data_IF_357992110663
#
_entry.id   IF_357992110663
#
_cell.length_a   1.000
_cell.length_b   1.000
_cell.length_c   1.000
_cell.angle_alpha   90.00
_cell.angle_beta   90.00
_cell.angle_gamma   90.00
#
_symmetry.space_group_name_H-M   'P 1'
#
loop_
_entity.id
_entity.type
_entity.pdbx_description
1 polymer ?
#
# COMPACT_ATOMS: atom_id res chain seq x y z
N UNK A 1 -11.13 -69.34 -15.20
CA UNK A 1 -10.53 -70.54 -15.86
C UNK A 1 -8.96 -69.83 -15.91
N UNK A 2 -7.82 -70.43 -15.33
CA UNK A 2 -6.22 -70.96 -15.71
C UNK A 2 -5.48 -69.55 -16.13
N UNK A 3 -5.00 -69.15 -15.21
CA UNK A 3 -3.37 -69.59 -14.45
C UNK A 3 -2.01 -69.85 -15.09
N UNK A 4 -0.99 -69.51 -14.72
CA UNK A 4 -0.01 -69.76 -14.48
C UNK A 4 1.24 -68.94 -15.98
N UNK A 5 2.05 -68.01 -15.20
CA UNK A 5 3.25 -68.43 -14.49
C UNK A 5 4.83 -68.95 -15.14
N UNK A 6 6.29 -68.60 -15.14
CA UNK A 6 7.23 -68.47 -15.73
C UNK A 6 8.19 -67.70 -16.29
N UNK A 7 9.03 -66.16 -15.70
CA UNK A 7 10.30 -66.90 -15.12
C UNK A 7 11.04 -67.74 -16.15
N UNK A 8 12.51 -67.42 -16.64
CA UNK A 8 13.99 -67.30 -16.33
C UNK A 8 14.71 -66.35 -17.48
N UNK A 9 15.23 -65.31 -17.25
CA UNK A 9 16.92 -65.56 -16.09
C UNK A 9 18.24 -66.20 -16.69
N UNK A 10 19.03 -65.56 -17.25
CA UNK A 10 20.51 -65.92 -17.17
C UNK A 10 20.89 -65.01 -18.50
N UNK A 11 21.78 -63.53 -18.14
CA UNK A 11 23.44 -63.75 -17.33
C UNK A 11 24.10 -64.57 -18.46
N UNK A 12 25.62 -64.14 -18.84
CA UNK A 12 26.76 -63.12 -18.28
C UNK A 12 27.87 -63.20 -19.11
N UNK A 13 28.63 -62.07 -18.59
CA UNK A 13 30.03 -62.38 -18.77
C UNK A 13 30.67 -60.95 -18.36
N UNK A 14 31.61 -60.83 -17.17
CA UNK A 14 32.97 -61.34 -16.45
C UNK A 14 33.84 -60.54 -17.54
N UNK A 15 35.13 -60.01 -17.11
CA UNK A 15 35.65 -60.28 -15.76
C UNK A 15 36.90 -59.38 -15.53
N UNK A 16 36.84 -58.63 -14.04
CA UNK A 16 37.70 -58.87 -12.90
C UNK A 16 39.82 -58.24 -13.23
N UNK A 17 39.65 -57.61 -12.39
CA UNK A 17 41.07 -57.99 -11.82
C UNK A 17 41.61 -56.85 -10.70
N UNK A 18 41.46 -57.01 -9.58
CA UNK A 18 41.85 -57.66 -8.67
C UNK A 18 42.75 -56.37 -7.43
N UNK A 19 42.43 -55.84 -6.23
CA UNK A 19 42.99 -55.84 -5.02
C UNK A 19 44.66 -54.75 -4.87
N UNK A 20 44.55 -54.15 -3.51
CA UNK A 20 45.35 -53.71 -3.01
C UNK A 20 45.37 -52.82 -2.21
N UNK A 21 45.45 -53.65 -0.86
CA UNK A 21 45.63 -52.35 0.54
C UNK A 21 47.28 -51.79 0.61
N UNK A 22 46.94 -50.86 1.28
CA UNK A 22 47.96 -49.75 2.33
C UNK A 22 48.99 -49.49 1.70
N UNK A 23 49.02 -48.26 2.66
CA UNK A 23 50.52 -47.46 3.19
C UNK A 23 51.04 -46.36 2.46
N UNK A 24 50.72 -45.06 3.41
CA UNK A 24 52.15 -44.59 3.92
C UNK A 24 53.42 -43.86 2.95
N UNK A 25 53.57 -42.48 3.23
CA UNK A 25 54.51 -41.45 3.12
C UNK A 25 55.39 -40.79 2.27
N UNK A 26 55.76 -39.88 2.59
CA UNK A 26 57.29 -39.27 2.30
C UNK A 26 57.23 -38.21 0.67
N UNK A 27 56.98 -37.16 0.89
CA UNK A 27 57.91 -35.69 1.38
C UNK A 27 58.80 -35.50 0.30
N UNK A 28 58.85 -33.94 0.26
CA UNK A 28 59.75 -32.99 -0.19
C UNK A 28 59.05 -31.54 -0.26
N UNK A 29 59.37 -30.82 0.10
CA UNK A 29 59.65 -30.28 1.52
C UNK A 29 59.82 -28.85 1.36
N UNK A 30 59.64 -27.78 2.50
CA UNK A 30 60.12 -26.90 3.76
C UNK A 30 60.10 -25.68 3.08
N UNK A 31 60.05 -24.40 4.04
CA UNK A 31 59.52 -24.48 5.53
C UNK A 31 58.39 -23.74 5.57
N UNK A 32 57.84 -23.32 7.01
CA UNK A 32 56.99 -22.92 7.54
C UNK A 32 58.35 -22.42 9.19
N UNK A 33 57.29 -21.29 9.60
CA UNK A 33 57.37 -20.67 10.84
C UNK A 33 56.38 -20.41 11.48
N UNK A 34 55.44 -21.41 12.29
CA UNK A 34 55.65 -21.72 13.69
C UNK A 34 55.38 -20.41 14.37
N UNK A 35 54.49 -19.82 15.46
CA UNK A 35 54.18 -20.85 16.62
C UNK A 35 52.31 -20.74 17.27
N UNK A 36 51.70 -21.49 17.58
CA UNK A 36 51.33 -21.66 18.58
C UNK A 36 49.74 -20.83 19.07
N UNK A 37 48.79 -21.63 18.91
CA UNK A 37 48.06 -22.16 20.60
C UNK A 37 46.77 -21.44 20.89
N UNK A 38 45.98 -22.12 21.34
CA UNK A 38 44.81 -21.28 22.50
C UNK A 38 43.21 -21.40 21.60
N UNK A 39 42.70 -22.59 22.14
CA UNK A 39 41.05 -22.77 22.85
C UNK A 39 40.08 -21.95 22.29
N UNK A 40 39.08 -22.55 21.97
CA UNK A 40 37.36 -22.19 21.62
C UNK A 40 37.21 -21.46 22.56
N UNK A 41 36.39 -20.27 22.29
CA UNK A 41 35.65 -19.72 22.95
C UNK A 41 34.59 -18.89 22.13
N UNK A 42 33.31 -19.06 23.03
CA UNK A 42 32.03 -19.27 22.57
C UNK A 42 31.61 -17.51 22.60
N UNK A 43 31.82 -16.76 21.33
CA UNK A 43 31.43 -15.78 21.52
C UNK A 43 29.82 -15.24 21.09
N UNK A 44 29.45 -15.19 22.01
CA UNK A 44 28.18 -14.22 22.20
C UNK A 44 28.43 -12.35 21.71
N UNK A 45 27.96 -12.41 20.48
CA UNK A 45 27.69 -10.99 20.27
C UNK A 45 25.86 -11.12 20.47
N UNK A 46 25.93 -9.70 21.95
CA UNK A 46 24.73 -9.38 21.55
C UNK A 46 23.99 -7.83 20.78
N UNK A 47 23.02 -8.47 20.19
CA UNK A 47 21.73 -7.56 19.73
C UNK A 47 22.70 -5.92 20.47
N UNK A 48 23.25 -5.30 19.85
CA UNK A 48 22.58 -4.02 20.38
C UNK A 48 21.73 -3.49 19.48
N UNK A 49 20.57 -3.42 20.17
CA UNK A 49 20.02 -2.65 19.18
C UNK A 49 20.15 -0.58 19.09
N UNK A 50 19.97 -0.60 18.14
CA UNK A 50 21.02 0.81 17.85
C UNK A 50 19.95 1.64 18.42
N UNK A 51 19.93 1.89 18.77
CA UNK A 51 19.24 3.47 19.64
C UNK A 51 19.24 4.39 18.60
N UNK A 52 18.10 4.92 18.04
CA UNK A 52 17.66 5.59 17.16
C UNK A 52 18.19 7.16 17.38
N UNK A 53 19.05 7.85 16.87
CA UNK A 53 20.12 9.15 16.92
C UNK A 53 18.76 9.70 16.99
N UNK A 54 18.11 10.73 17.93
CA UNK A 54 17.58 11.92 17.83
C UNK A 54 16.90 12.87 16.67
N UNK A 55 16.29 12.72 15.66
CA UNK A 55 16.21 13.42 15.03
C UNK A 55 16.46 15.35 14.98
N UNK A 56 17.38 15.66 14.22
CA UNK A 56 17.85 16.95 14.54
C UNK A 56 16.46 17.75 14.11
N UNK A 57 15.24 18.47 14.84
CA UNK A 57 14.55 19.12 14.84
C UNK A 57 14.90 20.05 13.96
N UNK A 58 14.70 19.97 12.32
CA UNK A 58 14.82 21.15 11.82
C UNK A 58 14.19 22.94 11.81
N UNK A 59 14.56 23.41 12.77
CA UNK A 59 13.88 24.38 12.59
C UNK A 59 13.75 25.05 10.98
N UNK A 60 11.94 25.22 10.52
CA UNK A 60 11.99 26.19 9.28
C UNK A 60 11.28 27.35 9.78
N UNK A 61 11.30 27.86 8.40
CA UNK A 61 10.11 29.49 8.65
C UNK A 61 9.48 29.15 8.54
N UNK A 62 8.09 29.59 9.53
CA UNK A 62 7.09 29.46 9.18
C UNK A 62 6.43 30.51 8.46
N UNK A 63 7.00 31.42 7.81
CA UNK A 63 6.15 32.68 6.69
C UNK A 63 6.60 32.24 5.67
N UNK A 64 7.44 31.81 5.93
CA UNK A 64 7.90 30.95 4.13
C UNK A 64 7.19 29.27 3.61
N UNK A 65 7.33 28.69 5.00
CA UNK A 65 6.95 26.90 4.30
C UNK A 65 5.24 27.28 4.41
N UNK A 66 4.86 27.91 5.43
CA UNK A 66 2.98 28.29 5.72
C UNK A 66 2.44 27.15 6.07
N UNK A 67 3.19 26.09 7.04
CA UNK A 67 2.22 25.00 7.12
C UNK A 67 0.88 25.00 8.11
N UNK A 68 0.54 24.43 7.31
CA UNK A 68 -1.49 24.37 8.11
C UNK A 68 -1.75 22.34 7.88
N UNK A 69 -1.35 21.72 8.57
CA UNK A 69 -1.81 20.29 9.00
C UNK A 69 -2.90 20.51 9.37
N UNK A 70 -4.00 21.09 9.93
CA UNK A 70 -5.89 21.38 9.82
C UNK A 70 -6.23 21.23 8.83
N UNK A 71 -5.19 21.59 7.51
CA UNK A 71 -6.12 21.51 6.17
C UNK A 71 -6.36 20.41 5.36
N UNK A 72 -6.67 20.21 4.37
CA UNK A 72 -7.44 19.18 3.51
C UNK A 72 -6.66 18.35 2.59
N UNK A 73 -6.82 16.98 2.48
CA UNK A 73 -6.36 15.85 1.82
C UNK A 73 -7.36 15.86 1.19
N UNK A 74 -6.50 15.76 -0.26
CA UNK A 74 -7.19 14.42 -1.46
C UNK A 74 -7.26 13.30 -1.36
N UNK A 75 -7.69 12.08 -1.22
CA UNK A 75 -7.76 11.33 -1.53
C UNK A 75 -8.26 10.71 -2.94
N UNK A 76 -7.27 10.42 -3.54
CA UNK A 76 -7.94 9.88 -5.14
C UNK A 76 -8.29 8.79 -5.35
N UNK A 77 -9.27 8.31 -6.14
CA UNK A 77 -9.85 7.06 -6.61
C UNK A 77 -9.92 7.19 -8.50
N UNK A 78 -9.18 5.87 -8.24
CA UNK A 78 -9.16 5.14 -10.22
C UNK A 78 -9.26 4.01 -10.15
N UNK A 79 -9.88 3.53 -10.92
CA UNK A 79 -10.75 2.00 -11.37
C UNK A 79 -9.99 1.28 -12.13
N UNK A 80 -10.38 1.43 -13.21
CA UNK A 80 -9.90 1.43 -14.76
C UNK A 80 -8.39 2.11 -15.29
N UNK A 81 -7.40 1.47 -15.76
CA UNK A 81 -6.24 2.07 -16.48
C UNK A 81 -6.14 1.66 -17.38
N UNK A 82 -6.68 1.64 -18.85
CA UNK A 82 -7.02 1.33 -20.19
C UNK A 82 -7.46 2.87 -21.32
N UNK A 83 -7.66 2.68 -22.33
CA UNK A 83 -8.28 3.23 -23.59
C UNK A 83 -9.42 2.80 -23.93
N UNK A 84 -10.35 3.83 -24.29
CA UNK A 84 -10.20 5.37 -24.60
C UNK A 84 -10.63 5.30 -22.45
N UNK A 85 -10.45 7.29 -22.91
CA UNK A 85 -11.21 7.54 -21.52
C UNK A 85 -12.30 7.01 -21.09
N UNK A 86 -13.10 7.00 -19.90
CA UNK A 86 -14.74 6.70 -19.96
C UNK A 86 -14.73 6.93 -18.10
N UNK A 87 -16.10 6.78 -17.91
CA UNK A 87 -16.72 7.01 -16.37
C UNK A 87 -15.43 6.37 -15.49
N UNK A 88 -15.62 5.73 -15.19
CA UNK A 88 -14.48 4.72 -14.41
C UNK A 88 -13.19 4.53 -14.77
N UNK A 89 -12.55 4.91 -16.21
CA UNK A 89 -11.42 4.73 -17.01
C UNK A 89 -10.56 5.55 -17.37
N UNK A 90 -9.30 5.78 -16.46
CA UNK A 90 -8.63 6.58 -16.65
C UNK A 90 -7.44 6.32 -18.11
N UNK A 91 -6.36 6.97 -18.67
CA UNK A 91 -5.67 6.13 -19.79
C UNK A 91 -4.63 6.29 -18.92
N UNK A 92 -3.27 5.24 -19.59
CA UNK A 92 -2.08 5.21 -18.90
C UNK A 92 -1.49 6.75 -19.03
N UNK A 93 -1.26 7.33 -20.01
CA UNK A 93 -0.73 8.70 -20.25
C UNK A 93 -1.07 9.52 -19.30
N UNK A 94 -2.46 9.49 -19.19
CA UNK A 94 -3.37 10.88 -18.57
C UNK A 94 -2.93 10.40 -16.91
N UNK A 95 -3.03 8.92 -16.29
CA UNK A 95 -2.21 8.75 -15.06
C UNK A 95 -0.67 9.32 -14.80
N UNK A 96 0.28 8.94 -15.83
CA UNK A 96 0.97 9.59 -15.93
C UNK A 96 1.11 11.45 -16.08
N UNK A 97 0.05 11.74 -16.53
CA UNK A 97 -0.10 13.81 -16.05
C UNK A 97 -0.57 13.62 -14.84
N UNK A 98 -1.46 13.15 -14.42
CA UNK A 98 -2.08 13.01 -12.93
C UNK A 98 -0.93 12.94 -12.26
N UNK A 99 0.46 12.29 -12.28
CA UNK A 99 1.53 11.99 -10.73
C UNK A 99 2.30 12.81 -10.74
N UNK A 100 2.48 13.79 -12.26
CA UNK A 100 3.18 14.62 -12.61
C UNK A 100 2.49 15.57 -12.21
N UNK A 101 1.28 16.28 -12.25
CA UNK A 101 1.01 17.23 -12.13
C UNK A 101 0.97 17.32 -10.04
N UNK A 102 0.44 16.15 -9.90
CA UNK A 102 0.75 16.10 -8.12
C UNK A 102 2.08 16.32 -8.03
N UNK A 103 3.01 16.14 -8.54
CA UNK A 103 4.34 15.93 -7.73
C UNK A 103 4.79 17.72 -8.18
N UNK A 104 4.57 18.35 -9.26
CA UNK A 104 4.69 19.33 -9.46
C UNK A 104 4.25 20.73 -8.73
N UNK A 105 2.55 20.32 -7.95
CA UNK A 105 2.64 21.10 -7.15
C UNK A 105 2.82 20.66 -5.57
N UNK A 106 3.83 20.19 -5.31
CA UNK A 106 4.16 19.79 -4.26
C UNK A 106 3.11 18.66 -3.37
N UNK A 107 2.44 17.48 -3.96
CA UNK A 107 1.91 16.42 -3.47
C UNK A 107 2.43 15.51 -3.21
N UNK A 108 2.42 14.41 -2.20
CA UNK A 108 3.83 13.75 -1.70
C UNK A 108 2.53 12.16 -1.40
N UNK A 109 2.47 11.45 -1.94
CA UNK A 109 1.98 9.72 -1.72
C UNK A 109 1.87 9.47 -0.18
N UNK A 110 0.93 9.30 0.60
CA UNK A 110 1.51 8.92 1.75
C UNK A 110 0.36 7.70 1.76
N UNK A 111 0.47 6.20 2.89
CA UNK A 111 -0.36 5.45 2.47
C UNK A 111 -1.83 5.56 3.25
N UNK A 112 -2.54 4.90 3.08
CA UNK A 112 -3.77 5.56 3.65
C UNK A 112 -4.05 4.88 5.39
N UNK A 113 -3.22 4.18 5.67
CA UNK A 113 -2.77 3.61 7.28
C UNK A 113 -2.15 5.38 7.81
N UNK A 114 -1.32 5.61 7.38
CA UNK A 114 -0.72 6.79 7.56
C UNK A 114 -1.06 8.53 7.87
N UNK A 115 -2.26 7.98 6.43
CA UNK A 115 -3.27 9.08 6.91
C UNK A 115 -4.60 8.80 8.16
N UNK A 116 -4.86 7.66 8.12
CA UNK A 116 -5.76 7.70 9.49
C UNK A 116 -5.43 7.50 10.87
N UNK A 117 -4.02 7.17 10.91
CA UNK A 117 -2.88 7.56 11.97
C UNK A 117 -2.27 8.60 12.47
N UNK A 118 -2.41 9.75 10.96
CA UNK A 118 -1.66 11.09 11.44
C UNK A 118 -0.26 10.96 11.33
N UNK A 119 0.11 9.73 11.03
CA UNK A 119 2.03 9.20 11.28
C UNK A 119 2.46 9.64 9.29
N UNK A 120 2.14 11.31 9.64
CA UNK A 120 2.76 12.23 8.41
C UNK A 120 4.08 12.37 8.45
N UNK A 121 4.99 12.14 7.22
CA UNK A 121 6.57 11.81 7.47
C UNK A 121 6.92 12.71 6.01
N UNK A 122 5.90 13.27 5.33
CA UNK A 122 6.41 14.17 4.25
C UNK A 122 7.04 15.31 4.60
N UNK A 123 8.03 15.99 3.84
CA UNK A 123 8.98 17.28 4.00
C UNK A 123 8.05 18.27 4.12
N UNK A 124 8.29 19.30 5.42
CA UNK A 124 8.09 20.73 5.45
C UNK A 124 7.57 21.75 3.65
N UNK A 125 6.72 22.34 4.02
CA UNK A 125 5.78 22.92 2.66
C UNK A 125 5.40 21.89 1.93
N UNK A 126 5.66 20.33 1.70
CA UNK A 126 4.71 19.58 0.68
C UNK A 126 3.50 19.04 1.44
N UNK A 127 2.68 19.16 0.68
CA UNK A 127 1.16 18.41 0.90
C UNK A 127 0.77 16.85 0.87
N UNK A 128 0.65 15.97 1.97
CA UNK A 128 -0.33 14.68 1.53
C UNK A 128 -1.10 14.27 0.39
N UNK A 129 -1.14 13.39 -0.13
CA UNK A 129 -2.42 12.67 -0.74
C UNK A 129 -2.25 11.51 -1.00
N UNK A 130 -3.21 10.62 -1.61
CA UNK A 130 -3.83 9.55 -0.71
C UNK A 130 -4.07 8.69 -2.14
N UNK A 131 -3.36 7.36 -2.61
CA UNK A 131 -3.95 7.24 -4.08
C UNK A 131 -4.47 5.92 -3.91
N UNK A 132 -5.83 5.51 -4.46
CA UNK A 132 -6.50 4.56 -4.55
C UNK A 132 -7.26 3.65 -6.03
N UNK A 133 -7.02 2.51 -5.83
CA UNK A 133 -7.66 1.87 -7.15
C UNK A 133 -8.77 0.98 -6.27
N UNK A 134 -10.06 0.37 -7.39
CA UNK A 134 -10.85 0.14 -7.00
C UNK A 134 -10.69 -0.85 -8.02
N UNK A 135 -11.68 -2.27 -7.17
CA UNK A 135 -12.05 -3.20 -8.08
C UNK A 135 -10.85 -4.47 -8.35
N UNK A 136 -10.02 -4.20 -8.90
CA UNK A 136 -8.91 -5.22 -8.92
C UNK A 136 -8.41 -5.65 -10.44
N UNK A 137 -8.67 -4.53 -11.10
CA UNK A 137 -8.70 -4.67 -12.83
C UNK A 137 -7.76 -5.68 -13.50
N UNK A 138 -7.40 -6.15 -14.00
CA UNK A 138 -6.50 -6.64 -14.47
C UNK A 138 -4.91 -5.15 -14.51
N UNK A 139 -6.05 -4.68 -15.56
CA UNK A 139 -4.80 -3.22 -15.45
C UNK A 139 -4.37 -2.40 -14.80
N UNK A 140 -4.94 -2.58 -13.33
CA UNK A 140 -4.14 -2.25 -12.29
C UNK A 140 -2.84 -2.76 -12.60
N UNK A 141 -2.62 -4.09 -12.38
CA UNK A 141 -1.09 -4.54 -12.21
C UNK A 141 -1.78 -5.71 -13.30
N UNK A 142 -0.52 -5.54 -14.48
CA UNK A 142 -0.54 -6.63 -15.41
C UNK A 142 0.53 -6.86 -15.74
N UNK A 143 0.75 -8.47 -15.96
CA UNK A 143 2.15 -8.94 -16.14
C UNK A 143 1.98 -9.32 -17.47
N UNK A 144 2.92 -8.91 -18.39
CA UNK A 144 2.95 -9.44 -19.43
C UNK A 144 4.43 -10.28 -20.01
N UNK A 145 4.46 -11.04 -20.80
CA UNK A 145 6.16 -11.58 -21.53
C UNK A 145 6.85 -10.71 -22.38
N UNK A 146 8.09 -10.37 -22.29
CA UNK A 146 9.42 -9.56 -23.05
C UNK A 146 9.22 -10.45 -24.30
N UNK A 147 10.31 -10.28 -24.98
CA UNK A 147 10.75 -10.99 -26.43
C UNK A 147 11.29 -12.55 -25.95
N UNK A 148 11.39 -12.48 -24.67
CA UNK A 148 12.87 -14.20 -24.13
C UNK A 148 11.68 -14.82 -23.04
N UNK A 149 10.43 -14.06 -23.01
CA UNK A 149 9.32 -15.11 -22.37
C UNK A 149 9.43 -14.93 -21.30
N UNK A 150 10.05 -13.94 -20.58
CA UNK A 150 10.28 -13.52 -19.01
C UNK A 150 8.95 -12.39 -18.40
N UNK A 151 8.13 -12.90 -17.50
CA UNK A 151 7.77 -12.35 -17.34
C UNK A 151 7.90 -10.98 -16.32
N UNK A 152 7.17 -9.78 -17.09
CA UNK A 152 7.54 -8.50 -16.34
C UNK A 152 6.41 -7.37 -16.08
N UNK A 153 6.35 -6.62 -15.32
CA UNK A 153 5.16 -5.91 -15.40
C UNK A 153 5.26 -4.99 -16.70
N UNK A 154 3.55 -4.70 -16.70
CA UNK A 154 3.31 -4.38 -18.31
C UNK A 154 3.42 -2.50 -17.29
N UNK A 155 4.20 -1.90 -18.17
CA UNK A 155 4.40 -0.32 -18.01
C UNK A 155 2.79 0.34 -18.18
N UNK A 156 2.19 0.14 -18.49
CA UNK A 156 0.79 0.63 -19.30
C UNK A 156 0.00 0.01 -17.72
N UNK A 157 0.08 -0.83 -17.01
CA UNK A 157 -0.40 -1.05 -15.53
C UNK A 157 -0.98 0.07 -14.46
N UNK A 158 -1.37 0.29 -13.69
CA UNK A 158 -1.36 1.29 -13.08
C UNK A 158 0.15 1.06 -11.37
N UNK A 159 0.18 -0.26 -11.62
CA UNK A 159 1.58 -0.47 -10.49
C UNK A 159 3.00 -0.15 -11.70
N UNK A 160 2.87 -0.38 -12.95
CA UNK A 160 4.02 0.53 -13.64
C UNK A 160 4.10 1.08 -13.93
N UNK A 161 3.47 1.86 -13.83
CA UNK A 161 3.38 3.57 -13.89
C UNK A 161 3.91 3.96 -12.69
N UNK A 162 2.90 3.84 -11.64
CA UNK A 162 4.05 4.23 -10.51
C UNK A 162 5.47 3.74 -10.11
N UNK A 163 5.56 2.49 -9.89
CA UNK A 163 6.94 2.35 -9.99
C UNK A 163 7.87 3.27 -10.83
N UNK A 164 7.53 3.22 -12.11
CA UNK A 164 8.61 4.28 -13.09
C UNK A 164 8.38 5.58 -12.75
N UNK A 165 7.28 5.82 -12.37
CA UNK A 165 7.67 7.65 -11.56
C UNK A 165 8.26 7.52 -10.26
N UNK A 166 7.93 6.42 -9.44
CA UNK A 166 9.19 6.49 -8.23
C UNK A 166 10.01 6.53 -8.74
N UNK A 167 10.76 5.65 -9.85
CA UNK A 167 12.25 5.38 -10.29
C UNK A 167 12.57 6.60 -10.55
N UNK A 168 12.51 7.80 -11.01
CA UNK A 168 12.58 8.84 -11.91
C UNK A 168 12.42 9.95 -10.96
N UNK A 169 11.50 9.55 -10.05
CA UNK A 169 11.23 10.84 -8.71
C UNK A 169 11.29 10.14 -7.45
N UNK A 170 12.54 9.72 -7.01
CA UNK A 170 12.74 9.50 -5.46
C UNK A 170 11.75 9.84 -4.53
N UNK A 171 11.71 11.02 -4.72
CA UNK A 171 10.92 11.70 -3.41
C UNK A 171 9.23 12.30 -3.53
N UNK A 172 9.12 11.59 -4.64
CA UNK A 172 7.93 10.67 -4.69
C UNK A 172 7.05 9.57 -4.06
N UNK A 173 6.80 9.12 -3.06
CA UNK A 173 6.97 7.38 -2.27
C UNK A 173 6.27 6.60 -2.95
N UNK A 174 6.77 5.60 -3.30
CA UNK A 174 5.62 4.31 -3.75
C UNK A 174 4.51 3.97 -2.82
N UNK A 175 3.31 5.33 -2.74
CA UNK A 175 2.63 4.66 -1.82
C UNK A 175 0.79 4.47 -2.66
N UNK A 176 0.24 3.32 -2.58
CA UNK A 176 -1.47 3.33 -2.99
C UNK A 176 -1.68 1.72 -2.37
N UNK A 177 -2.90 1.91 -2.51
CA UNK A 177 -4.01 1.29 -1.99
C UNK A 177 -4.90 0.78 -2.95
N UNK A 178 -4.65 -1.13 -3.48
CA UNK A 178 -5.58 -1.42 -4.33
C UNK A 178 -6.64 -2.48 -3.36
N UNK A 179 -8.36 -1.80 -3.67
CA UNK A 179 -9.22 -2.70 -3.11
C UNK A 179 -9.42 -3.45 -3.77
N UNK A 180 -9.77 -4.76 -3.60
CA UNK A 180 -9.79 -6.09 -4.43
C UNK A 180 -11.07 -6.75 -4.46
N UNK A 181 -11.87 -7.29 -4.82
CA UNK A 181 -13.16 -8.08 -4.71
C UNK A 181 -12.44 -9.77 -5.21
N UNK A 182 -13.27 -10.89 -4.87
CA UNK A 182 -12.90 -12.04 -5.15
C UNK A 182 -13.33 -12.79 -6.84
N UNK A 183 -12.97 -11.48 -7.63
CA UNK A 183 -13.62 -12.07 -9.32
C UNK A 183 -12.14 -12.10 -9.50
N UNK A 184 -10.98 -13.31 -9.37
CA UNK A 184 -9.80 -13.09 -9.07
C UNK A 184 -8.87 -11.61 -9.87
N UNK A 185 -8.62 -11.06 -8.25
CA UNK A 185 -7.81 -9.92 -8.21
C UNK A 185 -6.74 -10.05 -9.23
N UNK A 186 -6.95 -8.71 -9.80
CA UNK A 186 -5.80 -8.36 -11.07
C UNK A 186 -5.79 -9.58 -12.32
N UNK A 187 -7.46 -10.30 -12.74
CA UNK A 187 -7.60 -10.96 -13.67
C UNK A 187 -6.36 -12.09 -13.95
N UNK A 188 -5.20 -12.30 -13.47
CA UNK A 188 -4.46 -13.51 -14.02
C UNK A 188 -3.97 -14.34 -12.60
N UNK A 189 -4.81 -15.37 -12.78
CA UNK A 189 -5.23 -16.46 -11.30
C UNK A 189 -4.21 -16.86 -11.24
N UNK A 190 -3.30 -17.03 -12.19
CA UNK A 190 -1.94 -18.17 -12.10
C UNK A 190 -0.26 -17.24 -11.77
N UNK A 191 -0.96 -15.79 -11.76
CA UNK A 191 0.04 -15.00 -10.87
C UNK A 191 -0.57 -14.11 -9.68
N UNK A 192 -1.57 -14.49 -9.05
CA UNK A 192 -2.58 -13.71 -8.00
C UNK A 192 -1.24 -13.65 -6.64
N UNK A 193 -0.89 -15.30 -5.96
CA UNK A 193 -0.06 -14.88 -5.03
C UNK A 193 1.33 -13.94 -5.32
N UNK A 194 1.43 -14.03 -6.28
CA UNK A 194 3.27 -13.23 -6.58
C UNK A 194 2.57 -11.92 -6.74
N UNK A 195 1.20 -11.25 -7.52
CA UNK A 195 1.28 -9.97 -7.16
C UNK A 195 0.89 -9.26 -5.96
N UNK A 196 0.04 -10.37 -5.05
CA UNK A 196 -0.19 -9.59 -4.11
C UNK A 196 0.90 -9.59 -2.78
N UNK A 197 2.02 -10.28 -2.86
CA UNK A 197 2.95 -10.15 -2.68
C UNK A 197 4.03 -8.87 -2.86
N UNK A 198 3.70 -8.94 -4.19
CA UNK A 198 4.69 -7.62 -4.86
C UNK A 198 4.30 -6.09 -4.45
N UNK A 199 3.16 -6.30 -4.42
CA UNK A 199 2.15 -4.88 -4.06
C UNK A 199 2.93 -4.78 -2.74
N UNK A 200 2.58 -5.23 -1.62
CA UNK A 200 3.00 -5.32 -0.25
C UNK A 200 4.81 -5.21 0.13
N UNK A 201 5.45 -6.28 -0.76
CA UNK A 201 6.99 -5.74 -1.10
C UNK A 201 7.51 -4.31 -1.22
N UNK A 202 6.41 -4.07 -2.17
CA UNK A 202 6.63 -2.74 -2.66
C UNK A 202 6.79 -1.54 -1.69
N UNK A 203 5.97 -1.53 -1.08
CA UNK A 203 5.93 -0.86 0.21
C UNK A 203 3.89 -0.14 -0.28
N UNK A 204 2.98 -0.77 -1.28
CA UNK A 204 2.14 -0.19 -1.33
C UNK A 204 1.03 -1.11 -0.68
N UNK A 205 -0.44 -0.71 -0.32
CA UNK A 205 -1.50 -1.66 0.41
C UNK A 205 -2.40 -2.51 -0.84
N UNK A 206 -3.13 -3.20 0.08
CA UNK A 206 -4.27 -4.38 -0.20
C UNK A 206 -5.27 -3.92 0.12
N UNK A 207 -6.36 -3.50 -0.16
CA UNK A 207 -7.72 -3.48 0.77
C UNK A 207 -9.02 -4.29 0.07
N UNK A 208 -10.00 -3.97 1.10
CA UNK A 208 -11.47 -5.12 0.69
C UNK A 208 -12.24 -4.21 -0.01
N UNK A 209 -12.75 -4.73 -1.12
CA UNK A 209 -13.29 -4.33 -1.72
C UNK A 209 -15.20 -5.09 -2.01
N UNK A 210 -15.20 -5.88 -0.90
CA UNK A 210 -15.99 -7.21 -0.63
C UNK A 210 -16.04 -8.63 -1.53
N UNK A 211 -16.60 -9.81 -1.15
CA UNK A 211 -16.13 -10.81 -2.16
C UNK A 211 -16.63 -10.34 -3.33
N UNK A 212 -18.12 -10.50 -3.70
CA UNK A 212 -18.67 -10.08 -4.95
C UNK A 212 -19.14 -8.38 -5.45
N UNK A 213 -18.67 -7.79 -4.55
CA UNK A 213 -19.07 -6.18 -4.67
C UNK A 213 -20.32 -5.50 -4.22
N UNK A 214 -20.78 -5.69 -2.97
CA UNK A 214 -21.69 -6.25 -3.09
C UNK A 214 -22.78 -4.73 -2.38
N UNK A 215 -24.30 -4.87 -2.87
CA UNK A 215 -24.68 -3.19 -2.57
C UNK A 215 -25.08 -3.29 -1.21
N UNK A 216 -24.40 -2.68 -0.13
CA UNK A 216 -24.99 -2.59 1.74
C UNK A 216 -26.24 -1.94 1.89
N UNK A 217 -26.62 -1.16 0.53
CA UNK A 217 -28.25 -0.99 1.50
C UNK A 217 -29.68 -2.32 1.39
N UNK A 218 -28.81 -3.47 0.87
CA UNK A 218 -29.72 -4.39 0.68
C UNK A 218 -28.86 -5.72 0.84
N UNK A 219 -27.75 -5.67 1.79
CA UNK A 219 -27.11 -6.90 2.50
C UNK A 219 -27.47 -6.85 3.90
N UNK A 220 -27.98 -7.83 4.53
CA UNK A 220 -28.29 -7.72 6.05
C UNK A 220 -26.97 -8.11 6.72
N UNK A 221 -26.85 -8.17 8.25
CA UNK A 221 -25.39 -8.33 8.58
C UNK A 221 -24.60 -9.00 8.47
N UNK A 222 -25.29 -10.27 8.38
CA UNK A 222 -24.78 -11.77 8.04
C UNK A 222 -23.83 -12.15 6.69
N UNK A 223 -24.54 -11.38 6.10
CA UNK A 223 -24.61 -11.28 4.45
C UNK A 223 -22.91 -10.41 4.35
N UNK A 224 -23.19 -8.85 4.90
CA UNK A 224 -22.15 -8.16 5.40
C UNK A 224 -21.07 -8.71 5.79
N UNK A 225 -21.22 -9.18 6.90
CA UNK A 225 -19.79 -9.89 7.52
C UNK A 225 -19.21 -11.32 6.92
N UNK A 226 -19.82 -11.83 6.21
CA UNK A 226 -19.46 -12.77 4.86
C UNK A 226 -18.99 -12.22 3.99
N UNK A 227 -18.95 -11.11 3.20
CA UNK A 227 -18.74 -10.23 1.96
C UNK A 227 -17.46 -9.43 2.41
N UNK A 228 -17.57 -9.36 3.36
CA UNK A 228 -15.64 -8.35 4.36
C UNK A 228 -15.17 -9.48 4.91
N UNK A 229 -15.11 -10.19 5.68
CA UNK A 229 -14.07 -11.73 6.19
C UNK A 229 -13.87 -12.44 4.88
N UNK A 230 -14.80 -12.83 3.87
CA UNK A 230 -14.29 -13.44 2.83
C UNK A 230 -13.08 -12.43 1.77
N UNK A 231 -13.02 -11.46 1.86
CA UNK A 231 -11.65 -10.85 1.00
C UNK A 231 -10.24 -11.26 2.18
N UNK A 232 -10.70 -11.00 3.59
CA UNK A 232 -9.37 -11.12 4.50
C UNK A 232 -9.46 -12.30 4.25
N UNK A 233 -10.00 -13.59 4.69
CA UNK A 233 -9.54 -14.80 4.21
C UNK A 233 -9.05 -14.90 2.90
N UNK A 234 -9.30 -14.94 1.86
CA UNK A 234 -8.86 -14.85 0.02
C UNK A 234 -7.27 -14.32 -0.18
N UNK A 235 -7.11 -13.00 0.84
CA UNK A 235 -5.62 -11.95 1.08
C UNK A 235 -5.00 -13.01 1.73
N UNK A 236 -5.22 -13.29 3.29
CA UNK A 236 -4.72 -14.45 3.97
C UNK A 236 -4.18 -15.52 3.96
N UNK A 237 -4.81 -16.25 2.63
CA UNK A 237 -4.06 -17.72 1.74
C UNK A 237 -2.97 -17.26 1.19
N UNK A 238 -2.98 -16.29 0.79
CA UNK A 238 -2.02 -15.49 -0.37
C UNK A 238 -0.10 -14.99 0.71
N UNK A 239 -0.92 -14.10 1.49
CA UNK A 239 -0.52 -13.26 2.75
C UNK A 239 -0.79 -13.20 4.27
N UNK A 240 -0.31 -14.48 4.74
CA UNK A 240 -0.69 -14.61 6.16
C UNK A 240 -0.30 -13.41 7.11
N UNK A 241 0.54 -12.70 7.01
CA UNK A 241 0.92 -12.29 8.13
C UNK A 241 0.32 -10.72 7.54
N UNK A 242 0.02 -10.50 6.38
CA UNK A 242 -0.45 -9.43 6.17
C UNK A 242 -2.14 -8.92 7.14
N UNK A 243 -2.04 -7.89 7.34
CA UNK A 243 -3.38 -7.08 8.20
C UNK A 243 -4.63 -6.45 6.86
N UNK A 244 -5.42 -6.86 6.43
CA UNK A 244 -6.11 -6.39 5.58
C UNK A 244 -7.59 -5.63 6.35
N UNK A 245 -6.74 -4.12 6.71
CA UNK A 245 -7.93 -3.23 7.40
C UNK A 245 -8.04 -2.18 7.34
N UNK A 246 -8.80 -1.98 5.51
CA UNK A 246 -9.03 -0.75 4.78
C UNK A 246 -10.35 -1.07 4.05
N UNK A 247 -11.34 -0.35 3.63
CA UNK A 247 -12.22 -0.80 3.00
C UNK A 247 -13.11 0.17 1.99
N UNK A 248 -13.11 0.11 0.79
CA UNK A 248 -13.52 1.12 -0.18
C UNK A 248 -15.05 0.40 -0.25
N UNK A 249 -15.99 1.36 -0.36
CA UNK A 249 -17.63 0.84 -0.52
C UNK A 249 -17.53 0.55 -1.51
N UNK A 250 -18.08 -0.80 -2.02
CA UNK A 250 -18.93 -1.31 -3.25
C UNK A 250 -20.24 0.26 -3.55
N UNK A 251 -20.07 0.95 -4.54
CA UNK A 251 -20.78 1.90 -5.36
C UNK A 251 -21.26 2.90 -4.43
N UNK A 252 -19.72 2.92 -3.45
CA UNK A 252 -20.02 4.11 -2.13
C UNK A 252 -21.34 3.60 -1.25
N UNK A 253 -22.17 2.44 -1.73
CA UNK A 253 -23.32 2.27 -0.65
C UNK A 253 -23.18 2.08 0.85
N UNK A 254 -23.97 2.68 1.59
CA UNK A 254 -23.97 2.13 3.36
C UNK A 254 -25.41 1.66 3.39
N UNK A 255 -25.62 0.40 4.96
CA UNK A 255 -26.77 -0.06 4.64
C UNK A 255 -27.57 1.39 5.18
N UNK A 256 -28.84 1.08 5.14
CA UNK A 256 -29.70 2.24 5.38
C UNK A 256 -30.40 2.75 6.99
N UNK A 257 -30.21 1.58 7.43
CA UNK A 257 -29.64 1.89 9.03
C UNK A 257 -28.67 1.91 9.28
N UNK A 258 -28.31 3.35 10.06
CA UNK A 258 -27.14 3.67 10.50
C UNK A 258 -26.53 2.62 12.04
N UNK A 259 -27.70 1.68 12.48
CA UNK A 259 -27.23 0.88 13.72
C UNK A 259 -26.15 0.03 13.01
N UNK A 260 -26.40 -0.97 11.91
CA UNK A 260 -25.65 -1.68 11.21
C UNK A 260 -24.32 -1.18 10.26
N UNK A 261 -23.86 -0.07 10.64
CA UNK A 261 -22.71 0.41 10.60
C UNK A 261 -21.30 -0.35 11.03
N UNK A 262 -21.83 -0.69 12.36
CA UNK A 262 -20.80 -1.48 13.01
C UNK A 262 -19.89 -3.04 12.45
N UNK A 263 -21.07 -2.81 11.75
CA UNK A 263 -20.34 -4.39 10.51
C UNK A 263 -20.15 -3.67 9.54
N UNK A 264 -19.77 -2.81 8.90
CA UNK A 264 -18.65 -2.42 7.95
C UNK A 264 -17.62 -1.70 9.13
N UNK A 265 -17.49 -1.64 9.90
CA UNK A 265 -16.31 -1.30 11.02
C UNK A 265 -15.64 -2.97 11.29
N UNK A 266 -16.20 -3.88 11.99
CA UNK A 266 -15.29 -4.80 12.40
C UNK A 266 -16.54 -6.33 12.65
N UNK A 267 -16.48 -7.44 12.26
CA UNK A 267 -17.27 -8.35 12.20
C UNK A 267 -16.45 -9.46 12.47
N UNK A 268 -17.14 -10.99 12.67
CA UNK A 268 -16.35 -12.58 12.57
C UNK A 268 -17.64 -13.16 11.44
N UNK A 269 -16.66 -14.23 10.24
CA UNK A 269 -17.54 -14.81 9.72
C UNK A 269 -16.53 -16.40 9.92
N UNK A 270 -17.30 -17.46 10.10
CA UNK A 270 -16.76 -18.88 10.32
C UNK A 270 -15.47 -18.42 10.37
N UNK A 271 -15.18 -17.63 11.93
CA UNK A 271 -13.73 -17.99 12.38
C UNK A 271 -12.90 -16.76 11.89
N UNK A 272 -13.11 -16.15 10.67
CA UNK A 272 -12.17 -15.04 9.88
C UNK A 272 -13.13 -13.93 10.79
N UNK A 273 -11.68 -13.08 11.16
CA UNK A 273 -12.28 -11.80 11.96
C UNK A 273 -12.14 -10.85 11.33
N UNK A 274 -12.41 -9.19 10.75
CA UNK A 274 -11.93 -8.32 10.14
C UNK A 274 -12.10 -7.13 11.21
N UNK A 275 -11.54 -5.90 10.51
CA UNK A 275 -11.84 -4.75 11.05
C UNK A 275 -11.24 -3.66 10.33
N UNK A 276 -12.28 -2.95 10.20
CA UNK A 276 -11.38 -2.00 9.66
C UNK A 276 -11.27 -0.47 10.31
N UNK A 277 -9.85 0.23 9.94
CA UNK A 277 -9.49 1.28 10.49
C UNK A 277 -9.93 2.26 9.12
N UNK A 278 -10.36 1.98 8.02
CA UNK A 278 -10.75 3.15 7.41
C UNK A 278 -11.83 2.49 6.66
N UNK A 279 -12.72 3.51 5.78
CA UNK A 279 -13.80 3.24 5.15
C UNK A 279 -14.14 4.40 4.15
N UNK A 280 -13.78 4.14 2.71
CA UNK A 280 -13.72 4.95 2.19
C UNK A 280 -15.36 5.26 1.05
N UNK A 281 -15.99 6.00 1.34
CA UNK A 281 -16.90 6.51 -0.05
C UNK A 281 -16.42 6.65 -1.17
N UNK A 282 -17.47 7.29 -1.85
CA UNK A 282 -17.31 7.28 -3.23
C UNK A 282 -17.81 9.04 -3.92
N UNK A 283 -16.63 9.58 -4.61
CA UNK A 283 -16.95 10.58 -5.01
C UNK A 283 -17.82 11.62 -4.50
N UNK A 284 -16.75 12.89 -4.14
CA UNK A 284 -17.05 14.07 -3.36
C UNK A 284 -16.18 15.02 -3.06
N UNK A 285 -15.31 15.53 -2.22
CA UNK A 285 -14.66 16.54 -1.92
C UNK A 285 -12.76 16.22 -0.72
N UNK A 286 -12.14 17.01 -0.72
CA UNK A 286 -11.24 16.54 -0.72
C UNK A 286 -11.45 16.14 0.97
N UNK A 287 -10.86 15.61 2.00
CA UNK A 287 -11.37 15.11 3.43
C UNK A 287 -10.32 16.25 4.31
N UNK A 288 -10.87 15.71 5.18
CA UNK A 288 -10.23 16.57 6.37
C UNK A 288 -9.03 16.37 7.03
N UNK A 289 -7.96 16.91 7.01
CA UNK A 289 -6.80 16.75 7.72
C UNK A 289 -7.59 15.55 8.99
N UNK A 290 -6.15 14.50 9.65
CA UNK A 290 -6.66 13.87 10.58
C UNK A 290 -6.39 14.08 11.63
N UNK A 291 -6.09 15.15 12.35
CA UNK A 291 -5.72 15.93 13.23
C UNK A 291 -7.28 17.16 13.12
N UNK A 292 -7.63 17.13 12.73
CA UNK A 292 -9.14 17.95 12.37
C UNK A 292 -10.66 16.85 13.15
N UNK A 293 -11.28 17.50 14.00
CA UNK A 293 -12.34 17.47 14.65
C UNK A 293 -13.84 16.61 14.46
N UNK A 294 -13.81 17.37 13.08
CA UNK A 294 -14.60 16.26 12.12
C UNK A 294 -14.18 15.33 11.19
N UNK A 295 -13.34 14.90 11.14
CA UNK A 295 -12.21 13.96 10.31
C UNK A 295 -13.30 12.59 11.06
N UNK A 296 -13.69 11.59 10.21
CA UNK A 296 -13.80 10.82 10.29
C UNK A 296 -13.21 9.60 9.60
N UNK A 297 -12.32 8.22 10.25
CA UNK A 297 -11.59 7.61 9.56
C UNK A 297 -12.37 6.39 8.99
N UNK A 298 -13.95 6.27 9.66
CA UNK A 298 -14.75 5.33 8.88
C UNK A 298 -15.64 6.11 7.93
N UNK A 299 -15.54 7.11 6.93
CA UNK A 299 -15.83 7.97 6.16
C UNK A 299 -15.59 8.91 5.27
N UNK A 300 -14.10 8.58 5.00
CA UNK A 300 -13.74 8.66 4.29
C UNK A 300 -14.03 9.00 2.71
N UNK A 301 -13.87 10.67 2.29
CA UNK A 301 -14.22 11.22 1.32
C UNK A 301 -13.46 10.92 0.10
N UNK A 302 -13.31 10.89 -1.00
CA UNK A 302 -12.59 10.27 -2.38
C UNK A 302 -13.48 10.77 -3.67
N UNK A 303 -12.14 11.55 -4.16
CA UNK A 303 -11.90 12.41 -5.40
C UNK A 303 -11.62 11.49 -6.36
N UNK A 304 -12.95 11.53 -8.00
CA UNK A 304 -12.28 10.88 -8.83
C UNK A 304 -11.10 11.56 -9.56
N UNK A 305 -10.48 10.44 -9.69
CA UNK A 305 -8.77 10.72 -10.62
C UNK A 305 -9.50 11.44 -12.09
N UNK A 306 -10.15 11.83 -12.44
CA UNK A 306 -10.15 12.24 -13.88
C UNK A 306 -11.25 13.93 -13.92
N UNK A 307 -10.64 14.50 -14.98
CA UNK A 307 -10.86 15.62 -15.46
C UNK A 307 -12.24 16.02 -16.84
N UNK A 308 -13.15 14.51 -16.93
CA UNK A 308 -14.28 14.17 -17.62
C UNK A 308 -15.46 15.15 -17.33
N UNK A 309 -15.37 16.13 -17.64
CA UNK A 309 -16.59 16.97 -17.08
C UNK A 309 -18.26 16.20 -17.09
N UNK A 310 -18.53 15.69 -18.36
CA UNK A 310 -19.63 14.86 -18.26
C UNK A 310 -20.11 14.14 -17.22
N UNK A 311 -18.93 13.60 -16.41
CA UNK A 311 -18.59 12.11 -15.19
C UNK A 311 -18.64 12.90 -14.15
N UNK A 312 -17.57 13.70 -14.22
CA UNK A 312 -17.18 15.13 -12.79
C UNK A 312 -17.82 15.61 -12.46
N UNK A 313 -18.27 16.56 -13.07
CA UNK A 313 -19.29 17.88 -12.59
C UNK A 313 -18.54 19.07 -12.17
N UNK A 314 -17.78 19.11 -12.51
CA UNK A 314 -16.62 20.25 -11.47
C UNK A 314 -16.04 19.58 -10.26
N UNK A 315 -16.21 18.28 -9.75
CA UNK A 315 -15.61 17.82 -8.46
C UNK A 315 -14.51 16.86 -8.88
N UNK A 316 -13.70 16.89 -10.17
CA UNK A 316 -12.52 16.05 -10.05
C UNK A 316 -11.48 16.44 -9.92
N UNK A 317 -10.21 15.95 -9.87
CA UNK A 317 -9.45 16.47 -9.55
C UNK A 317 -8.72 17.19 -9.22
N UNK A 318 -8.89 17.86 -11.37
CA UNK A 318 -8.33 19.26 -11.65
C UNK A 318 -8.88 20.07 -10.96
N UNK A 319 -9.84 20.26 -10.55
CA UNK A 319 -10.94 21.19 -10.17
C UNK A 319 -10.57 21.33 -8.61
N UNK A 320 -10.79 20.54 -7.75
CA UNK A 320 -9.92 21.06 -6.69
C UNK A 320 -8.64 21.18 -6.22
N UNK A 321 -7.32 21.06 -6.83
CA UNK A 321 -6.46 21.35 -7.29
C UNK A 321 -6.73 22.94 -7.71
N UNK A 322 -7.82 23.36 -8.96
CA UNK A 322 -7.67 24.71 -8.74
C UNK A 322 -8.17 25.51 -7.64
N UNK A 323 -9.21 25.00 -6.86
CA UNK A 323 -9.80 25.45 -5.37
C UNK A 323 -8.21 25.83 -4.71
N UNK A 324 -8.17 25.09 -4.48
CA UNK A 324 -6.79 24.91 -3.29
C UNK A 324 -5.94 26.17 -3.93
N UNK A 325 -5.10 26.40 -5.30
CA UNK A 325 -4.40 27.18 -5.83
C UNK A 325 -4.80 28.86 -5.66
N UNK A 326 -6.13 28.55 -5.92
CA UNK A 326 -7.08 29.83 -5.41
C UNK A 326 -7.17 30.45 -3.88
N UNK A 327 -6.84 29.34 -3.32
CA UNK A 327 -7.21 29.95 -1.52
C UNK A 327 -8.42 30.08 -1.51
N UNK A 328 -9.55 29.41 -2.41
CA UNK A 328 -11.10 29.00 -1.67
C UNK A 328 -11.35 27.95 -1.35
N UNK A 329 -10.03 26.99 -0.67
CA UNK A 329 -10.21 25.69 0.15
C UNK A 329 -8.91 26.10 0.78
N UNK A 330 -8.67 25.05 1.73
CA UNK A 330 -7.18 25.08 2.15
C UNK A 330 -6.86 23.63 2.51
N UNK A 331 -5.80 23.11 1.76
CA UNK A 331 -5.04 22.24 1.76
C UNK A 331 -3.88 22.02 2.74
N UNK A 332 -3.97 20.52 3.19
CA UNK A 332 -2.90 20.24 4.20
C UNK A 332 -1.21 20.81 3.75
N UNK A 333 -0.65 21.36 4.53
CA UNK A 333 0.49 21.70 4.49
C UNK A 333 2.03 21.22 5.39
N UNK A 334 2.35 20.10 5.11
CA UNK A 334 3.39 19.58 6.40
C UNK A 334 4.25 20.46 7.00
N UNK A 335 4.47 20.72 8.09
CA UNK A 335 6.07 21.04 8.69
C UNK A 335 6.90 20.42 8.86
N UNK A 336 7.12 18.84 8.50
CA UNK A 336 7.98 18.06 7.82
C UNK A 336 8.46 17.38 9.60
N UNK A 337 7.72 17.78 10.25
CA UNK A 337 8.40 17.08 12.05
C UNK A 337 7.08 16.25 11.78
N UNK A 338 7.45 14.61 12.50
CA UNK A 338 5.96 13.63 12.61
C UNK A 338 5.23 13.94 14.27
N UNK A 339 6.32 14.45 14.93
CA UNK A 339 6.06 14.53 16.64
C UNK A 339 4.99 15.80 17.08
N UNK A 340 5.08 16.49 15.58
CA UNK A 340 4.63 17.69 15.71
C UNK A 340 3.21 18.21 14.61
N UNK A 341 2.31 19.23 15.36
CA UNK A 341 0.92 19.94 14.72
C UNK A 341 1.03 21.01 14.54
N UNK A 342 1.71 21.49 13.42
CA UNK A 342 1.80 23.15 13.23
C UNK A 342 1.26 23.84 12.31
N UNK A 343 -0.13 24.53 12.55
CA UNK A 343 -1.26 25.22 12.16
C UNK A 343 -0.63 26.89 12.36
N UNK A 344 -1.82 27.85 11.17
CA UNK A 344 -1.80 29.27 11.93
C UNK A 344 -2.60 29.23 13.28
N UNK A 345 -2.65 30.38 13.79
CA UNK A 345 -3.72 30.37 15.26
C UNK A 345 -5.06 30.57 14.87
N UNK A 346 -5.30 30.70 13.72
CA UNK A 346 -6.79 31.17 13.52
C UNK A 346 -7.41 29.84 13.17
N UNK A 347 -6.66 28.46 13.04
CA UNK A 347 -7.02 27.04 12.60
C UNK A 347 -6.91 26.16 13.90
N UNK A 348 -6.46 26.51 15.00
CA UNK A 348 -6.31 26.10 16.02
C UNK A 348 -7.42 25.23 16.87
N UNK A 349 -8.40 25.94 16.38
CA UNK A 349 -10.23 25.60 17.00
C UNK A 349 -10.58 24.44 15.96
N UNK A 350 -10.48 24.26 14.88
CA UNK A 350 -9.98 23.14 14.06
C UNK A 350 -9.69 21.76 14.68
N UNK A 351 -8.74 21.66 15.47
CA UNK A 351 -7.83 20.74 16.02
C UNK A 351 -8.85 19.96 17.02
N UNK A 352 -8.69 18.44 16.77
CA UNK A 352 -9.23 17.56 18.18
C UNK A 352 -7.81 17.13 19.06
N UNK A 353 -8.03 17.24 20.05
CA UNK A 353 -6.36 16.68 21.07
C UNK A 353 -6.65 15.68 21.13
N UNK A 354 -7.13 14.78 21.33
CA UNK A 354 -7.46 13.16 21.30
C UNK A 354 -6.30 12.95 19.77
N UNK A 355 -7.18 13.74 18.74
CA UNK A 355 -6.81 13.30 17.39
C UNK A 355 -5.23 13.22 16.74
N UNK A 356 -5.01 14.40 17.24
CA UNK A 356 -3.18 14.32 17.83
C UNK A 356 -2.37 14.01 18.29
N UNK A 357 -2.98 13.21 19.91
CA UNK A 357 -2.15 12.51 20.30
C UNK A 357 -1.53 12.90 20.94
N UNK A 358 0.07 11.99 21.10
CA UNK A 358 1.00 12.87 21.75
C UNK A 358 1.90 13.67 21.16
N UNK A 359 1.54 14.46 20.36
CA UNK A 359 2.25 15.46 19.05
C UNK A 359 2.28 16.64 19.97
N UNK A 360 3.08 17.20 19.69
CA UNK A 360 3.13 19.09 19.96
C UNK A 360 2.44 19.79 19.16
N UNK A 361 1.38 20.44 19.53
CA UNK A 361 0.81 21.18 18.80
C UNK A 361 1.69 23.05 18.76
N UNK A 362 1.70 23.32 17.34
CA UNK A 362 2.63 24.60 17.64
C UNK A 362 1.56 25.64 16.63
N UNK A 363 1.55 26.65 16.98
CA UNK A 363 0.91 27.97 16.36
C UNK A 363 1.76 29.38 16.44
N UNK A 364 1.27 29.68 15.16
CA UNK A 364 2.43 30.87 14.51
C UNK A 364 0.93 31.86 13.87
N UNK A 365 1.59 33.46 13.86
CA UNK A 365 0.23 34.14 13.32
C UNK A 365 1.15 34.58 11.88
N UNK A 366 0.36 34.17 11.06
CA UNK A 366 0.52 34.69 9.54
C UNK A 366 0.82 35.79 8.88
N UNK A 367 1.54 36.64 8.94
CA UNK A 367 1.94 38.28 8.39
C UNK A 367 1.45 38.57 7.64
N UNK A 368 1.15 39.76 7.28
CA UNK A 368 0.15 40.21 6.14
C UNK A 368 1.27 40.36 5.27
#
# INVERSE_FOLDING_TARGET
MTRNKKIIALAVASMILTAGCNSLASQNSVPVTENSGVTMEKNQEGEKEAEAAPAVKKEIDLQMVKPNEAGQIMVLMYHNISEPEAEWTRTPDNLRKDLQILYDKGYRPISLRDYVTGNITIEAGYTPVVLTFDDGWQNNFNLIQDSKGEWIVDSNSAVGILEKFHTEHPDFPLEATFFVNDNIPFGQKEHLTFKLKYIVEKGMDVGNHTVTHVDFTKADPERMQKELAGIVEMIGKHLPDYEVNTLALPFGSRPKDKSLYTYLEQGIHEGTSYKNIAILNVGWDPDKSPYHKDFNPLAIHRIRGSELEKYVQNVGMYNWLEQFDKGSRTRFVSDGDPDTVTVPENFKEALDSAKIGNREVKTYILEK
#
